data_IF_916520669773
#
_entry.id   IF_916520669773
#
_cell.length_a   1.000
_cell.length_b   1.000
_cell.length_c   1.000
_cell.angle_alpha   90.00
_cell.angle_beta   90.00
_cell.angle_gamma   90.00
#
_symmetry.space_group_name_H-M   'P 1'
#
loop_
_entity.id
_entity.type
_entity.pdbx_description
1 polymer ?
#
# COMPACT_ATOMS: atom_id res chain seq x y z
N UNK A 1 -2.49 -2.98 16.10
CA UNK A 1 -1.54 -2.32 15.44
C UNK A 1 -2.45 -1.83 14.22
N UNK A 2 -2.30 -0.55 13.88
CA UNK A 2 -3.15 0.16 12.91
C UNK A 2 -2.16 0.59 11.20
N UNK A 3 -2.65 0.01 10.27
CA UNK A 3 -1.87 0.17 8.82
C UNK A 3 -3.14 1.40 8.12
N UNK A 4 -2.74 2.16 8.09
CA UNK A 4 -3.76 3.26 7.45
C UNK A 4 -3.35 3.28 5.68
N UNK A 5 -4.61 3.03 4.82
CA UNK A 5 -3.99 2.66 3.71
C UNK A 5 -4.38 4.03 2.79
N UNK A 6 -3.92 4.51 1.76
CA UNK A 6 -4.80 5.74 1.23
C UNK A 6 -4.56 5.12 -0.44
N UNK A 7 -5.44 5.55 -1.79
CA UNK A 7 -5.27 5.51 -2.53
C UNK A 7 -4.31 6.43 -3.55
N UNK A 8 -3.69 5.84 -4.54
CA UNK A 8 -2.39 6.43 -5.19
C UNK A 8 -3.04 6.51 -6.30
N UNK A 9 -2.72 7.61 -7.56
CA UNK A 9 -2.31 7.77 -8.62
C UNK A 9 -1.25 7.06 -9.35
N UNK A 10 -1.05 5.93 -8.91
CA UNK A 10 -0.54 4.37 -9.52
C UNK A 10 -1.25 2.70 -9.36
N UNK A 11 -1.94 2.67 -10.20
CA UNK A 11 -2.94 1.51 -10.49
C UNK A 11 -2.15 0.44 -9.36
N UNK A 12 -0.58 -0.21 -9.24
CA UNK A 12 -0.35 -0.91 -8.36
C UNK A 12 0.60 -0.55 -7.27
N UNK A 13 0.40 0.66 -6.78
CA UNK A 13 0.85 1.01 -5.79
C UNK A 13 -0.50 1.84 -4.34
N UNK A 14 -0.14 1.86 -3.39
CA UNK A 14 -0.60 2.13 -2.06
C UNK A 14 0.14 2.79 -1.12
N UNK A 15 -0.57 4.05 -0.65
CA UNK A 15 0.38 5.27 0.74
C UNK A 15 -0.35 4.21 1.69
N UNK A 16 0.25 3.63 2.31
CA UNK A 16 0.62 2.95 4.19
C UNK A 16 1.44 4.19 4.51
N UNK A 17 0.11 4.57 5.64
CA UNK A 17 0.75 5.12 7.17
C UNK A 17 0.99 4.22 8.00
N UNK A 18 2.42 4.34 8.63
CA UNK A 18 2.55 3.51 9.76
C UNK A 18 3.45 4.68 10.82
N UNK A 19 2.82 4.36 12.09
CA UNK A 19 3.50 4.96 13.37
C UNK A 19 4.16 6.36 12.90
N UNK A 20 3.28 6.95 12.07
CA UNK A 20 3.57 8.55 11.21
C UNK A 20 4.55 8.20 10.39
N UNK A 21 4.89 7.42 10.03
CA UNK A 21 5.63 7.38 8.78
C UNK A 21 5.21 6.77 7.36
N UNK A 22 5.41 7.67 6.36
CA UNK A 22 4.43 7.53 4.84
C UNK A 22 5.57 6.27 4.34
N UNK A 23 4.72 5.49 3.87
CA UNK A 23 5.74 4.68 2.79
C UNK A 23 5.11 4.35 1.69
N UNK A 24 5.24 3.69 0.39
CA UNK A 24 4.86 3.80 -0.97
C UNK A 24 4.97 1.64 -0.81
N UNK A 25 3.77 0.95 -1.07
CA UNK A 25 3.23 -0.06 -0.66
C UNK A 25 3.44 -0.33 -2.67
N UNK A 26 4.28 -1.82 -2.47
CA UNK A 26 4.28 -2.25 -4.03
C UNK A 26 3.19 -3.46 -4.43
N UNK A 27 1.95 -3.22 -4.67
CA UNK A 27 1.18 -4.39 -4.60
C UNK A 27 1.22 -5.45 -5.05
N UNK A 28 2.42 -5.52 -6.30
CA UNK A 28 2.68 -6.77 -7.44
C UNK A 28 3.52 -7.50 -6.83
N UNK A 29 4.29 -6.69 -5.37
CA UNK A 29 5.15 -7.74 -4.56
C UNK A 29 4.71 -8.21 -3.35
N UNK A 30 3.17 -8.37 -3.63
CA UNK A 30 2.59 -9.54 -2.36
C UNK A 30 2.85 -10.82 -1.92
N UNK A 31 3.16 -11.54 -1.16
CA UNK A 31 3.38 -12.58 -1.35
C UNK A 31 3.27 -13.22 0.36
N UNK A 32 2.26 -14.48 0.12
CA UNK A 32 1.79 -15.38 -1.09
C UNK A 32 0.73 -14.65 -1.43
N UNK A 33 0.63 -15.04 -2.77
CA UNK A 33 -0.90 -14.34 -3.59
C UNK A 33 -1.79 -15.43 -3.01
N UNK A 34 -3.13 -14.33 -2.91
CA UNK A 34 -4.15 -14.89 -1.67
C UNK A 34 -4.97 -16.30 -2.69
N UNK A 35 -4.62 -16.32 -4.04
CA UNK A 35 -5.16 -17.48 -4.79
C UNK A 35 -5.00 -18.34 -5.39
N UNK A 36 -3.66 -19.04 -4.18
CA UNK A 36 -3.45 -20.21 -4.40
C UNK A 36 -4.01 -20.89 -3.35
N UNK A 37 -4.62 -22.68 -3.31
CA UNK A 37 -5.89 -23.44 -2.48
C UNK A 37 -6.76 -22.64 -1.89
N UNK A 38 -7.20 -21.82 -2.13
CA UNK A 38 -9.08 -21.44 -1.66
C UNK A 38 -8.58 -20.73 -0.42
N UNK A 39 -7.81 -20.89 0.57
CA UNK A 39 -7.86 -20.39 1.78
C UNK A 39 -6.56 -18.90 1.89
N UNK A 40 -7.32 -18.58 2.56
CA UNK A 40 -6.87 -16.57 2.90
C UNK A 40 -5.32 -16.92 3.58
N UNK A 41 -4.40 -16.85 2.81
CA UNK A 41 -3.20 -16.48 4.33
C UNK A 41 -3.38 -15.48 5.21
N UNK A 42 -2.89 -16.67 6.54
CA UNK A 42 -2.87 -15.63 7.58
C UNK A 42 -1.71 -14.68 7.84
N UNK A 43 -0.99 -14.70 7.17
CA UNK A 43 0.23 -13.85 7.11
C UNK A 43 0.38 -13.32 5.54
N UNK A 44 0.65 -12.23 5.09
CA UNK A 44 1.33 -11.52 4.22
C UNK A 44 2.22 -10.76 3.98
N UNK A 45 3.53 -10.79 2.96
CA UNK A 45 4.42 -9.64 2.94
C UNK A 45 4.79 -9.23 1.54
N UNK A 46 4.95 -7.92 1.41
CA UNK A 46 5.03 -6.91 0.54
C UNK A 46 6.29 -6.14 0.88
N UNK A 47 6.73 -5.32 -0.61
CA UNK A 47 7.59 -4.22 -0.45
C UNK A 47 7.15 -2.91 -0.33
N UNK A 48 7.96 -2.10 0.46
CA UNK A 48 7.71 -1.13 0.81
C UNK A 48 8.63 -0.10 0.37
N UNK A 49 8.76 0.66 -0.29
CA UNK A 49 9.32 2.07 -0.08
C UNK A 49 9.49 3.48 0.60
N UNK A 50 10.06 3.92 1.66
CA UNK A 50 9.78 4.81 2.73
C UNK A 50 9.79 6.06 1.46
N UNK A 51 8.70 6.85 1.97
CA UNK A 51 8.30 8.18 1.41
C UNK A 51 8.59 8.88 2.34
N UNK A 52 8.93 10.75 1.82
CA UNK A 52 9.23 11.86 2.36
C UNK A 52 7.43 12.39 2.74
N UNK A 53 7.50 12.76 4.25
CA UNK A 53 6.12 12.85 4.51
C UNK A 53 5.62 14.37 3.86
N UNK A 54 6.08 15.22 3.09
CA UNK A 54 5.84 16.13 2.45
C UNK A 54 6.09 15.65 0.76
N UNK A 55 5.87 14.68 0.36
CA UNK A 55 6.06 14.03 -0.80
C UNK A 55 4.07 13.80 -1.30
N UNK A 56 3.69 14.36 -1.94
CA UNK A 56 2.44 14.28 -2.46
C UNK A 56 2.74 14.15 -3.88
N UNK A 57 3.80 13.64 -4.25
CA UNK A 57 3.44 13.30 -6.01
C UNK A 57 2.56 11.88 -5.97
N UNK A 58 2.28 10.87 -5.27
CA UNK A 58 1.86 9.59 -5.18
C UNK A 58 0.10 9.82 -4.59
N UNK A 59 -0.03 11.24 -4.42
CA UNK A 59 -1.39 11.44 -3.87
C UNK A 59 -2.11 11.43 -5.23
N UNK A 60 -3.46 10.85 -5.03
CA UNK A 60 -4.81 11.02 -6.05
C UNK A 60 -5.00 12.33 -5.53
N UNK A 61 -4.96 13.76 -6.66
CA UNK A 61 -5.22 15.00 -7.02
C UNK A 61 -6.97 14.78 -7.78
N UNK A 62 -7.77 14.85 -6.74
CA UNK A 62 -8.93 15.46 -7.27
C UNK A 62 -9.71 13.62 -7.23
N UNK A 63 -11.31 13.55 -6.95
CA UNK A 63 -12.23 13.61 -5.64
C UNK A 63 -12.85 12.14 -6.06
N UNK A 64 -13.13 11.73 -4.78
CA UNK A 64 -14.21 10.37 -4.41
C UNK A 64 -15.91 10.77 -5.83
N UNK A 65 -15.90 10.38 -6.65
CA UNK A 65 -17.24 10.20 -7.16
C UNK A 65 -18.15 9.71 -6.21
#
# INVERSE_FOLDING_TARGET
>A
MELKFKETNKTFHKIVEFKGEKYLLDMTSISPKTYFWGSLPSEITAKCSKLDKRDTSFESLAPTM
#
